data_IF_826039935222
#
_entry.id   IF_826039935222
#
_cell.length_a   1.000
_cell.length_b   1.000
_cell.length_c   1.000
_cell.angle_alpha   90.00
_cell.angle_beta   90.00
_cell.angle_gamma   90.00
#
_symmetry.space_group_name_H-M   'P 1'
#
loop_
_entity.id
_entity.type
_entity.pdbx_description
1 polymer ?
#
# COMPACT_ATOMS: atom_id res chain seq x y z
N UNK A 1 3.98 -42.10 -7.94
CA UNK A 1 4.88 -41.07 -8.29
C UNK A 1 3.80 -40.74 -9.32
N UNK A 2 3.74 -39.40 -8.79
CA UNK A 2 3.56 -37.88 -9.65
C UNK A 2 3.04 -36.77 -8.68
N UNK A 3 4.02 -36.41 -8.20
CA UNK A 3 4.13 -35.47 -6.84
C UNK A 3 3.87 -33.94 -8.18
N UNK A 4 2.63 -33.12 -7.27
CA UNK A 4 2.63 -31.94 -7.65
C UNK A 4 2.89 -31.45 -8.74
N UNK A 5 1.51 -31.09 -9.69
CA UNK A 5 1.17 -30.32 -11.20
C UNK A 5 0.81 -29.18 -10.74
N UNK A 6 0.77 -28.56 -8.92
CA UNK A 6 -0.25 -27.50 -9.21
C UNK A 6 1.26 -26.31 -8.86
N UNK A 7 1.69 -26.30 -10.15
CA UNK A 7 2.81 -24.71 -10.58
C UNK A 7 1.75 -23.92 -10.11
N UNK A 8 2.01 -23.25 -9.25
CA UNK A 8 1.39 -22.17 -8.21
C UNK A 8 1.39 -21.06 -8.78
N UNK A 9 0.80 -20.73 -9.74
CA UNK A 9 1.33 -19.50 -10.90
C UNK A 9 1.90 -18.38 -10.24
N UNK A 10 2.59 -17.36 -10.38
CA UNK A 10 2.49 -16.45 -9.52
C UNK A 10 1.76 -15.25 -9.24
N UNK A 11 0.38 -15.17 -10.30
CA UNK A 11 -0.76 -14.82 -9.84
C UNK A 11 -1.97 -15.29 -8.64
N UNK A 12 -1.69 -16.77 -8.45
CA UNK A 12 -2.48 -17.40 -7.47
C UNK A 12 -1.80 -16.83 -5.91
N UNK A 13 -0.43 -16.67 -6.17
CA UNK A 13 0.47 -16.69 -5.04
C UNK A 13 -0.16 -15.22 -4.29
N UNK A 14 0.10 -14.00 -5.26
CA UNK A 14 -0.31 -12.91 -5.24
C UNK A 14 -1.84 -12.81 -5.10
N UNK A 15 -3.15 -13.03 -5.62
CA UNK A 15 -4.33 -13.30 -4.94
C UNK A 15 -3.99 -13.75 -3.67
N UNK A 16 -3.60 -14.72 -3.49
CA UNK A 16 -3.67 -15.31 -1.74
C UNK A 16 -3.02 -14.35 -0.82
N UNK A 17 -1.99 -13.47 -1.22
CA UNK A 17 -1.91 -12.62 -0.57
C UNK A 17 -2.34 -11.29 -0.38
N UNK A 18 -3.00 -10.72 -1.38
CA UNK A 18 -4.01 -9.87 -1.34
C UNK A 18 -4.95 -9.98 -0.39
N UNK A 19 -5.48 -11.60 -0.42
CA UNK A 19 -7.00 -11.78 0.22
C UNK A 19 -6.46 -11.80 1.86
N UNK A 20 -5.09 -12.73 2.45
CA UNK A 20 -4.83 -12.45 3.39
C UNK A 20 -4.96 -11.12 4.17
N UNK A 21 -4.05 -10.02 3.19
CA UNK A 21 -3.84 -8.56 3.80
C UNK A 21 -5.23 -7.97 3.81
N UNK A 22 -6.41 -8.38 3.09
CA UNK A 22 -7.74 -7.86 3.57
C UNK A 22 -9.02 -8.66 4.47
N UNK A 23 -7.92 -9.95 5.01
CA UNK A 23 -8.52 -10.63 6.05
C UNK A 23 -8.25 -10.03 7.34
N UNK A 24 -6.46 -9.70 7.55
CA UNK A 24 -6.07 -9.22 8.22
C UNK A 24 -6.27 -7.75 8.91
N UNK A 25 -7.26 -7.17 7.71
CA UNK A 25 -7.91 -5.92 7.88
C UNK A 25 -7.43 -4.71 8.44
N UNK A 26 -5.97 -5.31 8.11
CA UNK A 26 -4.57 -3.81 8.60
C UNK A 26 -4.75 -2.75 7.73
N UNK A 27 -5.21 -1.66 8.03
CA UNK A 27 -4.55 -0.39 8.04
C UNK A 27 -3.52 -0.28 6.78
N UNK A 28 -2.20 -0.62 7.11
CA UNK A 28 -0.86 -0.45 6.80
C UNK A 28 -1.25 -1.50 5.38
N UNK A 29 -1.99 -2.43 5.22
CA UNK A 29 -2.24 -2.76 3.88
C UNK A 29 -2.66 -2.37 2.82
N UNK A 30 -3.06 -0.99 2.64
CA UNK A 30 -3.65 0.38 1.80
C UNK A 30 -2.75 0.65 1.11
N UNK A 31 -1.71 0.92 1.23
CA UNK A 31 -0.70 1.42 0.19
C UNK A 31 0.17 0.33 -0.81
N UNK A 32 -0.08 -0.84 0.53
CA UNK A 32 0.16 -2.01 -0.66
C UNK A 32 -0.55 -2.58 -1.88
N UNK A 33 -1.87 -2.37 -1.64
CA UNK A 33 -3.58 -2.41 -2.30
C UNK A 33 -3.76 -1.23 -3.34
N UNK A 34 -3.60 -0.15 -3.06
CA UNK A 34 -3.05 0.59 -3.93
C UNK A 34 -2.82 0.47 -5.35
N UNK A 35 -1.55 0.17 -5.26
CA UNK A 35 -0.83 0.17 -6.96
C UNK A 35 -1.44 -1.24 -7.52
N UNK A 36 -2.07 -2.15 -6.74
CA UNK A 36 -2.35 -3.49 -7.27
C UNK A 36 -3.87 -2.94 -7.98
N UNK A 37 -4.50 -1.86 -7.52
CA UNK A 37 -6.03 -1.68 -8.33
C UNK A 37 -5.53 -0.74 -10.16
N UNK A 38 -3.95 -0.49 -10.08
CA UNK A 38 -3.50 -0.56 -11.45
C UNK A 38 -2.90 -1.71 -12.01
N UNK A 39 -3.08 -3.04 -11.75
CA UNK A 39 -2.47 -4.45 -12.68
C UNK A 39 -3.18 -4.35 -13.85
N UNK A 40 -2.77 -4.99 -14.79
CA UNK A 40 -3.52 -5.11 -15.69
C UNK A 40 -4.26 -6.50 -15.40
N UNK A 41 -3.69 -7.78 -14.63
CA UNK A 41 -5.00 -8.66 -14.25
C UNK A 41 -6.38 -8.14 -13.65
N UNK A 42 -7.03 -8.93 -14.26
CA UNK A 42 -8.43 -8.22 -13.58
C UNK A 42 -8.85 -8.54 -12.33
N UNK A 43 -8.25 -10.52 -11.82
CA UNK A 43 -8.52 -10.75 -10.65
C UNK A 43 -7.68 -10.10 -9.57
N UNK A 44 -6.46 -9.80 -9.89
CA UNK A 44 -5.52 -9.05 -8.86
C UNK A 44 -6.57 -7.75 -8.53
N UNK A 45 -6.97 -7.00 -9.43
CA UNK A 45 -7.24 -5.48 -9.05
C UNK A 45 -8.63 -5.67 -8.53
N UNK A 46 -9.87 -6.21 -9.09
CA UNK A 46 -11.01 -6.95 -8.12
C UNK A 46 -10.59 -7.51 -6.61
N UNK A 47 -9.35 -8.11 -6.66
CA UNK A 47 -9.15 -8.81 -5.13
C UNK A 47 -8.46 -7.90 -4.43
N UNK A 48 -7.90 -6.82 -5.05
CA UNK A 48 -7.48 -5.54 -4.05
C UNK A 48 -8.44 -4.75 -3.87
N UNK A 49 -9.32 -4.61 -4.74
CA UNK A 49 -10.61 -3.74 -4.52
C UNK A 49 -11.47 -4.46 -3.39
N UNK A 50 -11.61 -5.14 -2.68
CA UNK A 50 -12.13 -6.32 -2.31
C UNK A 50 -11.16 -5.83 -0.50
N UNK A 51 -10.14 -6.11 -1.02
CA UNK A 51 -9.51 -5.83 0.19
C UNK A 51 -9.78 -4.65 1.05
N UNK A 52 -9.41 -3.81 0.02
CA UNK A 52 -9.51 -2.50 0.42
C UNK A 52 -11.03 -1.94 1.32
N UNK A 53 -11.96 -2.62 0.12
CA UNK A 53 -13.46 -2.36 1.37
C UNK A 53 -13.65 -3.53 2.39
N UNK A 54 -12.88 -4.32 2.47
CA UNK A 54 -13.01 -5.22 4.28
C UNK A 54 -12.22 -4.39 5.21
N UNK A 55 -11.32 -4.27 4.17
CA UNK A 55 -10.11 -3.14 5.55
C UNK A 55 -11.33 -1.63 5.96
N UNK A 56 -11.51 -1.19 4.81
CA UNK A 56 -12.06 0.74 5.31
C UNK A 56 -13.71 0.10 5.25
N UNK A 57 -14.19 -1.00 5.36
CA UNK A 57 -15.44 -0.50 5.28
C UNK A 57 -16.31 -0.02 4.49
N UNK A 58 -15.70 0.70 3.42
CA UNK A 58 -16.05 1.59 2.34
C UNK A 58 -16.79 0.87 1.16
N UNK A 59 -17.82 0.10 0.80
CA UNK A 59 -18.06 -0.89 -0.54
C UNK A 59 -18.69 0.29 -1.64
N UNK A 60 -18.83 1.23 -1.28
CA UNK A 60 -19.57 2.76 -2.31
C UNK A 60 -18.10 3.31 -3.46
N UNK A 61 -17.09 2.89 -2.83
CA UNK A 61 -15.75 3.41 -3.72
C UNK A 61 -15.28 2.67 -5.18
N UNK A 62 -14.92 3.41 -6.17
CA UNK A 62 -14.75 2.61 -6.88
C UNK A 62 -13.30 1.53 -7.06
N UNK A 63 -13.01 0.66 -8.06
CA UNK A 63 -11.98 0.23 -8.09
C UNK A 63 -10.76 0.92 -8.39
N UNK A 64 -10.77 2.52 -8.18
CA UNK A 64 -9.76 3.19 -8.24
C UNK A 64 -8.88 3.93 -7.64
N UNK A 65 -7.22 3.41 -8.02
CA UNK A 65 -6.30 3.94 -6.52
C UNK A 65 -6.73 5.58 -6.15
N UNK A 66 -6.94 6.05 -7.39
CA UNK A 66 -6.44 7.83 -7.21
C UNK A 66 -7.83 8.48 -5.87
N UNK A 67 -9.00 7.78 -5.97
CA UNK A 67 -10.18 7.81 -5.60
C UNK A 67 -9.83 7.28 -4.01
N UNK A 68 -9.41 5.85 -4.08
CA UNK A 68 -8.81 5.63 -3.06
C UNK A 68 -7.48 6.58 -2.01
N UNK A 69 -6.80 7.36 -2.69
CA UNK A 69 -5.63 8.00 -2.12
C UNK A 69 -6.97 9.39 -2.28
N UNK A 70 -7.29 9.97 -2.88
CA UNK A 70 -8.44 11.35 -2.48
C UNK A 70 -9.03 11.02 -0.81
N UNK A 71 -9.52 9.53 -1.02
CA UNK A 71 -10.68 9.55 0.07
C UNK A 71 -9.37 9.48 1.66
N UNK A 72 -8.53 8.52 1.38
CA UNK A 72 -7.77 8.36 2.65
C UNK A 72 -6.66 9.08 2.46
N UNK A 73 -6.35 9.99 1.97
CA UNK A 73 -5.24 11.11 1.90
C UNK A 73 -5.72 11.98 2.74
N UNK A 74 -6.86 12.27 3.59
CA UNK A 74 -7.24 13.02 4.54
C UNK A 74 -6.96 11.88 6.34
N UNK A 75 -6.82 10.72 6.00
CA UNK A 75 -6.27 9.96 7.45
C UNK A 75 -4.93 9.21 6.69
N UNK A 76 -4.16 9.07 5.66
CA UNK A 76 -3.15 8.08 6.07
C UNK A 76 -1.91 9.52 5.57
N UNK A 77 -1.30 10.04 6.36
CA UNK A 77 -0.14 11.05 5.91
C UNK A 77 1.04 9.61 5.84
N UNK A 78 1.37 9.59 4.71
CA UNK A 78 3.07 9.03 4.78
C UNK A 78 3.55 10.37 5.25
N UNK A 79 4.09 10.26 6.34
CA UNK A 79 5.17 11.57 7.11
C UNK A 79 6.45 10.87 7.00
N UNK A 80 6.65 11.21 5.49
CA UNK A 80 8.20 10.84 5.29
C UNK A 80 8.88 11.91 5.01
N UNK A 81 9.61 12.39 5.60
CA UNK A 81 10.74 13.40 5.78
C UNK A 81 10.95 14.03 4.56
N UNK A 82 9.44 15.29 4.76
CA UNK A 82 10.21 16.60 4.21
C UNK A 82 11.22 17.44 4.57
N UNK A 83 12.33 16.78 5.09
CA UNK A 83 13.88 18.10 5.35
C UNK A 83 13.13 19.15 6.13
N UNK A 84 13.36 19.50 7.05
CA UNK A 84 13.76 20.07 8.36
C UNK A 84 15.12 19.93 8.59
N UNK A 85 16.31 19.74 8.15
CA UNK A 85 17.50 19.64 7.90
C UNK A 85 18.30 20.75 7.69
N UNK A 86 17.66 21.72 7.12
CA UNK A 86 18.41 23.06 6.70
C UNK A 86 18.84 23.89 8.19
N UNK A 87 18.53 23.57 9.38
CA UNK A 87 19.11 24.36 10.67
C UNK A 87 20.49 24.16 11.33
N UNK A 88 21.12 23.01 10.93
CA UNK A 88 22.46 22.42 11.72
C UNK A 88 23.52 23.71 10.64
N UNK A 89 23.49 24.73 11.42
CA UNK A 89 24.59 25.54 10.97
C UNK A 89 25.76 25.08 11.77
N UNK A 90 27.02 24.74 11.14
CA UNK A 90 27.98 23.60 12.19
C UNK A 90 28.98 25.16 11.76
N UNK A 91 28.69 26.28 12.33
CA UNK A 91 29.87 27.24 12.07
C UNK A 91 29.93 27.14 13.76
N UNK A 92 31.48 26.79 13.73
CA UNK A 92 32.25 26.47 15.49
C UNK A 92 32.69 28.25 15.38
N UNK A 93 31.80 28.91 16.45
CA UNK A 93 32.06 29.91 17.23
C UNK A 93 33.82 30.40 17.44
N UNK A 94 34.41 30.49 16.32
CA UNK A 94 35.89 30.89 16.95
C UNK A 94 36.11 32.02 18.20
N UNK A 95 36.29 31.41 19.07
CA UNK A 95 36.96 32.49 19.49
C UNK A 95 37.73 33.46 19.96
N UNK A 96 37.35 34.32 19.73
CA UNK A 96 38.00 36.03 19.82
C UNK A 96 39.90 35.77 20.64
N UNK A 97 40.54 36.28 19.71
CA UNK A 97 41.82 36.17 20.00
C UNK A 97 42.25 37.86 19.31
#
# INVERSE_FOLDING_TARGET
PNLMGDSVTDRDLRLAAIRALGDAKDPAAIPTLLPLLKEKDVAIRNRAHESLVAITGRKDMPADAAVWERVLGKGATPKNGESDYSSFDPSPRNPTR
#
